data_IF_430007818859
#
_entry.id   IF_430007818859
#
_cell.length_a   1.000
_cell.length_b   1.000
_cell.length_c   1.000
_cell.angle_alpha   90.00
_cell.angle_beta   90.00
_cell.angle_gamma   90.00
#
_symmetry.space_group_name_H-M   'P 1'
#
loop_
_entity.id
_entity.type
_entity.pdbx_description
1 polymer ?
#
# COMPACT_ATOMS: atom_id res chain seq x y z
N UNK A 1 22.41 10.89 -10.72
CA UNK A 1 21.24 10.25 -9.91
C UNK A 1 20.44 11.26 -9.67
N UNK A 2 18.70 10.66 -9.85
CA UNK A 2 17.54 11.20 -10.25
C UNK A 2 16.87 10.33 -9.08
N UNK A 3 15.95 11.29 -8.55
CA UNK A 3 14.82 10.76 -7.67
C UNK A 3 13.59 10.90 -8.32
N UNK A 4 12.58 10.29 -8.39
CA UNK A 4 11.20 10.08 -9.09
C UNK A 4 10.32 9.49 -8.10
N UNK A 5 9.01 10.47 -8.07
CA UNK A 5 7.93 10.09 -7.13
C UNK A 5 6.90 9.89 -7.81
N UNK A 6 6.21 9.05 -7.65
CA UNK A 6 4.51 8.59 -7.98
C UNK A 6 3.41 8.87 -7.68
N UNK A 7 2.49 9.26 -7.35
CA UNK A 7 1.07 9.87 -6.76
C UNK A 7 0.38 8.36 -6.71
N UNK A 8 -0.67 8.78 -6.05
CA UNK A 8 -1.55 7.19 -5.75
C UNK A 8 -2.18 7.07 -6.90
N UNK A 9 -2.72 8.15 -7.85
CA UNK A 9 -3.48 7.72 -8.96
C UNK A 9 -2.85 6.79 -10.10
N UNK A 10 -1.51 6.91 -10.04
CA UNK A 10 -0.41 6.40 -11.04
C UNK A 10 -0.37 4.92 -10.30
N UNK A 11 -0.19 4.55 -9.29
CA UNK A 11 -0.04 3.29 -8.78
C UNK A 11 -1.39 2.78 -8.51
N UNK A 12 -2.35 2.68 -8.67
CA UNK A 12 -3.83 2.72 -8.26
C UNK A 12 -4.05 0.97 -8.76
N UNK A 13 -3.47 0.58 -9.66
CA UNK A 13 -3.68 -0.77 -10.06
C UNK A 13 -2.14 -1.38 -11.01
N UNK A 14 -2.37 -2.51 -11.58
CA UNK A 14 -1.24 -2.88 -12.06
C UNK A 14 -0.86 -2.31 -13.37
N UNK A 15 -1.60 -2.04 -14.04
CA UNK A 15 -1.58 -1.66 -15.40
C UNK A 15 -0.89 0.06 -15.40
N UNK A 16 -2.00 0.59 -14.88
CA UNK A 16 -0.83 2.30 -14.16
C UNK A 16 0.72 1.89 -13.29
N UNK A 17 0.86 1.06 -12.81
CA UNK A 17 2.22 1.06 -12.20
C UNK A 17 3.04 0.07 -13.13
N UNK A 18 2.31 -0.59 -13.89
CA UNK A 18 2.87 -1.13 -15.46
C UNK A 18 3.82 0.36 -16.13
N UNK A 19 3.37 0.64 -16.76
CA UNK A 19 3.00 2.37 -16.79
C UNK A 19 4.39 3.17 -16.26
N UNK A 20 3.87 3.29 -14.81
CA UNK A 20 5.34 4.09 -13.89
C UNK A 20 6.44 3.37 -13.67
N UNK A 21 6.91 1.60 -13.90
CA UNK A 21 7.61 1.38 -14.05
C UNK A 21 8.59 1.17 -15.34
N UNK A 22 7.90 1.46 -16.78
CA UNK A 22 7.83 1.39 -17.96
C UNK A 22 9.11 2.84 -17.73
N UNK A 23 9.05 4.09 -17.01
CA UNK A 23 9.29 5.50 -17.13
C UNK A 23 10.41 5.14 -16.45
N UNK A 24 10.42 4.25 -15.37
CA UNK A 24 11.55 4.27 -14.09
C UNK A 24 12.51 3.70 -15.07
N UNK A 25 12.29 2.53 -15.85
CA UNK A 25 13.17 2.08 -16.18
C UNK A 25 13.63 2.54 -17.70
N UNK A 26 13.21 3.40 -17.80
CA UNK A 26 13.53 4.22 -19.79
C UNK A 26 15.29 4.82 -19.19
N UNK A 27 15.36 5.25 -17.70
CA UNK A 27 16.15 6.25 -17.34
C UNK A 27 16.88 5.48 -16.52
N UNK A 28 18.59 5.12 -16.97
CA UNK A 28 18.86 4.45 -15.59
C UNK A 28 19.49 5.57 -14.57
N UNK A 29 19.48 6.76 -14.70
CA UNK A 29 19.74 7.32 -13.54
C UNK A 29 18.60 7.68 -12.44
N UNK A 30 17.52 7.21 -13.10
CA UNK A 30 16.35 6.90 -11.83
C UNK A 30 16.51 6.07 -10.61
N UNK A 31 17.72 5.81 -9.73
CA UNK A 31 17.52 5.34 -8.72
C UNK A 31 16.86 5.30 -7.28
N UNK A 32 16.25 6.38 -7.16
CA UNK A 32 15.56 6.42 -5.93
C UNK A 32 14.24 6.62 -6.68
N UNK A 33 13.62 6.14 -5.74
CA UNK A 33 11.87 5.78 -6.30
C UNK A 33 11.22 5.91 -5.39
N UNK A 34 10.29 6.79 -5.21
CA UNK A 34 9.13 7.38 -4.08
C UNK A 34 8.09 7.32 -4.70
N UNK A 35 7.21 6.54 -3.60
CA UNK A 35 5.37 5.81 -4.29
C UNK A 35 4.79 6.39 -3.26
N UNK A 36 3.57 7.11 -3.42
CA UNK A 36 2.55 6.75 -2.67
C UNK A 36 1.93 5.40 -1.97
N UNK A 37 0.85 5.71 -1.60
CA UNK A 37 -0.21 4.64 -1.49
C UNK A 37 -0.76 4.60 -2.70
N UNK A 38 -1.53 3.17 -3.03
CA UNK A 38 -2.22 3.14 -4.12
C UNK A 38 -3.67 4.04 -3.94
N UNK A 39 -3.76 4.76 -5.21
CA UNK A 39 -5.19 5.76 -5.02
C UNK A 39 -6.38 4.98 -5.50
N UNK A 40 -7.19 5.43 -6.16
CA UNK A 40 -8.65 5.32 -6.72
C UNK A 40 -8.38 4.89 -7.82
N UNK A 41 -8.95 3.44 -8.02
CA UNK A 41 -8.86 2.72 -9.30
C UNK A 41 -10.02 3.36 -10.60
N UNK A 42 -10.89 3.82 -9.97
CA UNK A 42 -11.92 4.77 -10.65
C UNK A 42 -12.46 5.48 -9.50
N UNK A 43 -13.39 6.10 -9.88
CA UNK A 43 -14.29 7.36 -9.24
C UNK A 43 -15.07 6.98 -8.22
N UNK A 44 -15.83 5.47 -8.34
CA UNK A 44 -16.37 5.03 -7.11
C UNK A 44 -15.44 4.21 -5.85
N UNK A 45 -14.10 4.26 -5.98
CA UNK A 45 -13.20 3.57 -5.26
C UNK A 45 -12.81 4.67 -4.56
N UNK A 46 -12.42 3.47 -2.75
CA UNK A 46 -11.69 4.25 -2.10
C UNK A 46 -10.23 4.44 -2.20
N UNK A 47 -9.52 5.18 -1.67
CA UNK A 47 -8.01 5.04 -1.24
C UNK A 47 -7.57 4.29 -0.59
N UNK A 48 -6.90 3.61 -0.49
CA UNK A 48 -5.70 2.85 0.54
C UNK A 48 -5.70 3.70 1.72
N UNK A 49 -5.53 4.75 1.73
CA UNK A 49 -5.15 5.63 2.72
C UNK A 49 -6.55 5.90 3.22
N UNK A 50 -8.07 6.45 3.03
CA UNK A 50 -8.88 6.13 3.46
C UNK A 50 -9.19 4.50 4.24
N UNK A 51 -8.83 3.39 3.13
CA UNK A 51 -8.77 2.37 4.17
C UNK A 51 -8.61 2.07 5.66
N UNK A 52 -7.01 2.78 5.18
CA UNK A 52 -6.48 2.39 6.57
C UNK A 52 -7.13 3.42 7.57
N UNK A 53 -7.46 4.60 7.77
CA UNK A 53 -8.01 5.33 8.32
C UNK A 53 -9.08 4.81 9.49
N UNK A 54 -10.37 3.84 8.06
CA UNK A 54 -11.10 2.91 8.85
C UNK A 54 -11.25 2.09 9.73
N UNK A 55 -9.90 1.53 9.35
CA UNK A 55 -8.95 0.37 9.96
C UNK A 55 -8.72 0.94 11.39
N UNK A 56 -7.86 1.89 11.19
CA UNK A 56 -7.59 2.56 12.20
C UNK A 56 -8.78 2.77 13.38
N UNK A 57 -9.49 3.72 13.16
CA UNK A 57 -10.94 4.05 13.71
C UNK A 57 -11.54 2.52 14.46
N UNK A 58 -11.59 2.04 13.33
CA UNK A 58 -12.12 -0.10 13.65
C UNK A 58 -11.53 -0.46 15.07
N UNK A 59 -9.95 -0.52 14.72
CA UNK A 59 -8.88 -0.64 15.99
C UNK A 59 -9.34 0.09 17.27
N UNK A 60 -9.41 1.22 17.33
CA UNK A 60 -9.90 2.68 18.46
C UNK A 60 -10.74 1.68 19.14
N UNK A 61 -11.91 1.54 18.27
CA UNK A 61 -13.32 0.91 19.09
C UNK A 61 -13.67 -0.23 19.25
N UNK A 62 -12.34 -1.18 19.42
CA UNK A 62 -12.75 -2.79 19.59
C UNK A 62 -13.29 -3.29 18.55
N UNK A 63 -13.76 -2.78 17.25
CA UNK A 63 -14.18 -4.00 16.14
C UNK A 63 -13.95 -4.65 15.40
N UNK A 64 -14.41 -5.65 15.01
CA UNK A 64 -14.05 -6.60 14.44
C UNK A 64 -13.23 -5.93 13.00
N UNK A 65 -12.03 -6.23 12.57
CA UNK A 65 -11.25 -5.65 11.64
C UNK A 65 -10.95 -6.57 10.68
N UNK A 66 -11.62 -7.77 10.60
CA UNK A 66 -10.92 -8.97 9.63
C UNK A 66 -11.60 -8.46 8.45
N UNK A 67 -12.46 -8.12 7.82
CA UNK A 67 -12.93 -7.41 6.62
C UNK A 67 -12.55 -6.74 5.97
N UNK A 68 -12.22 -5.29 6.56
CA UNK A 68 -11.33 -4.30 6.49
C UNK A 68 -9.71 -4.91 6.15
N UNK A 69 -9.06 -5.52 6.42
CA UNK A 69 -7.76 -6.11 6.63
C UNK A 69 -7.98 -6.64 4.89
N UNK A 70 -9.24 -7.50 5.13
CA UNK A 70 -8.95 -8.16 3.48
C UNK A 70 -9.52 -7.47 2.57
N UNK A 71 -9.85 -6.54 2.64
CA UNK A 71 -9.84 -5.51 1.52
C UNK A 71 -8.72 -4.93 1.10
N UNK A 72 -8.45 -4.29 2.39
CA UNK A 72 -7.34 -3.39 2.29
C UNK A 72 -6.45 -4.16 1.17
N UNK A 73 -5.34 -5.52 2.14
CA UNK A 73 -4.92 -6.63 1.81
C UNK A 73 -5.05 -7.08 -0.36
N UNK A 74 -6.38 -6.58 -0.22
CA UNK A 74 -6.79 -7.20 -1.68
C UNK A 74 -6.61 -6.17 -3.06
N UNK A 75 -6.59 -4.86 -2.43
CA UNK A 75 -5.82 -4.01 -3.39
C UNK A 75 -4.86 -4.49 -3.69
N UNK A 76 -3.43 -4.65 -3.21
CA UNK A 76 -2.39 -4.92 -2.87
C UNK A 76 -2.06 -6.36 -3.53
N UNK A 77 -2.66 -6.99 -3.32
CA UNK A 77 -2.33 -8.33 -4.17
C UNK A 77 -3.06 -8.35 -5.52
N UNK A 78 -4.07 -7.62 -5.77
CA UNK A 78 -4.61 -7.58 -7.44
C UNK A 78 -3.24 -6.85 -8.14
N UNK A 79 -2.44 -5.84 -7.74
CA UNK A 79 -1.35 -5.35 -8.04
C UNK A 79 -0.09 -6.53 -8.11
N UNK A 80 -0.19 -7.22 -7.20
CA UNK A 80 0.72 -8.18 -7.49
C UNK A 80 0.86 -9.27 -8.21
N UNK A 81 -0.66 -9.69 -8.14
CA UNK A 81 -1.16 -10.64 -9.29
C UNK A 81 -0.77 -10.63 -10.71
N UNK A 82 -0.90 -9.10 -11.11
CA UNK A 82 -0.88 -8.46 -12.02
C UNK A 82 0.53 -8.47 -12.69
N UNK A 83 1.56 -8.92 -12.07
CA UNK A 83 2.79 -8.83 -12.20
C UNK A 83 3.67 -9.87 -11.95
N UNK A 84 2.55 -11.12 -11.47
CA UNK A 84 3.06 -12.47 -11.19
C UNK A 84 4.02 -12.80 -9.83
N UNK A 85 3.21 -11.71 -8.85
CA UNK A 85 3.90 -11.92 -7.80
C UNK A 85 3.28 -13.05 -7.17
N UNK A 86 4.14 -14.38 -6.23
CA UNK A 86 3.58 -15.14 -5.74
C UNK A 86 3.20 -14.74 -4.23
N UNK A 87 1.70 -15.48 -3.88
CA UNK A 87 1.44 -15.45 -2.92
C UNK A 87 1.78 -15.38 -1.35
N UNK A 88 3.01 -15.88 -1.65
CA UNK A 88 3.89 -16.54 -0.33
C UNK A 88 4.52 -14.99 -0.04
N UNK A 89 5.21 -14.77 -1.32
CA UNK A 89 5.73 -13.14 -1.06
C UNK A 89 4.70 -11.82 -0.49
N UNK A 90 3.46 -12.03 -1.40
CA UNK A 90 2.55 -11.20 -0.82
C UNK A 90 1.75 -11.18 0.60
N UNK A 91 2.11 -12.33 1.74
CA UNK A 91 1.68 -12.99 2.75
C UNK A 91 2.32 -11.83 3.75
N UNK A 92 3.73 -11.36 3.08
CA UNK A 92 4.30 -10.13 4.33
C UNK A 92 3.80 -9.09 4.32
N UNK A 93 2.70 -8.60 2.83
CA UNK A 93 2.06 -7.38 3.01
C UNK A 93 0.50 -7.86 4.12
N UNK A 94 0.39 -8.72 4.45
CA UNK A 94 -0.88 -9.04 5.18
C UNK A 94 -0.19 -9.49 6.51
N UNK A 95 0.38 -9.95 6.57
CA UNK A 95 0.69 -10.26 8.36
C UNK A 95 1.43 -8.79 9.03
N UNK A 96 1.91 -7.98 7.89
CA UNK A 96 2.10 -6.36 8.74
C UNK A 96 0.96 -5.68 8.98
N UNK A 97 -0.10 -6.05 8.32
CA UNK A 97 -1.47 -5.37 8.36
C UNK A 97 -2.34 -6.03 9.63
N UNK A 98 -1.81 -7.53 9.71
CA UNK A 98 -2.85 -7.68 10.95
C UNK A 98 -1.41 -7.62 11.99
N UNK A 99 -0.71 -7.19 12.34
CA UNK A 99 0.36 -7.13 12.91
C UNK A 99 -0.29 -5.27 13.53
N UNK A 100 -0.22 -4.59 12.64
CA UNK A 100 -0.58 -2.91 12.98
C UNK A 100 -1.16 -3.28 14.52
N UNK A 101 -2.37 -3.55 15.05
CA UNK A 101 -3.19 -3.14 16.25
C UNK A 101 -2.34 -3.64 17.34
N UNK A 102 -1.70 -4.53 17.14
CA UNK A 102 -0.71 -5.06 18.39
C UNK A 102 0.55 -4.41 18.73
N UNK A 103 1.02 -3.62 17.77
CA UNK A 103 2.37 -2.40 18.12
C UNK A 103 1.64 -1.65 19.30
N UNK A 104 2.64 -1.15 20.67
CA UNK A 104 2.26 -0.28 20.83
C UNK A 104 2.26 1.16 20.98
N UNK A 105 1.52 1.86 21.03
CA UNK A 105 1.36 3.57 20.25
C UNK A 105 1.16 4.11 21.98
N UNK A 106 1.69 5.17 21.57
CA UNK A 106 1.82 6.16 23.39
C UNK A 106 0.19 6.78 22.91
N UNK A 107 -0.27 6.96 21.83
CA UNK A 107 -1.94 7.66 22.00
C UNK A 107 -2.36 7.06 20.51
N UNK A 108 -3.94 7.62 20.31
CA UNK A 108 -4.39 7.64 19.21
C UNK A 108 -3.85 8.31 18.32
N UNK A 109 -3.64 9.40 18.30
CA UNK A 109 -2.62 10.18 17.22
C UNK A 109 -1.71 9.38 16.55
N UNK A 110 -0.81 9.01 17.38
CA UNK A 110 0.55 7.55 16.99
C UNK A 110 -0.14 6.75 16.67
N UNK A 111 -1.52 5.92 16.83
CA UNK A 111 -1.84 5.24 16.05
C UNK A 111 -2.06 5.80 15.04
N UNK A 112 -3.20 6.47 14.55
CA UNK A 112 -3.44 7.07 13.42
C UNK A 112 -2.34 6.95 12.53
N UNK A 113 -1.57 7.87 13.03
CA UNK A 113 -0.37 8.43 11.81
C UNK A 113 0.36 6.93 11.26
N UNK A 114 0.48 6.02 12.38
CA UNK A 114 1.13 4.93 11.96
C UNK A 114 0.25 3.94 10.66
N UNK A 115 -1.07 3.79 10.93
CA UNK A 115 -1.95 3.16 10.41
C UNK A 115 -1.94 3.79 8.70
N UNK A 116 -1.84 5.07 8.93
CA UNK A 116 -1.91 5.67 7.62
C UNK A 116 -0.41 5.95 6.60
N UNK A 117 0.63 5.84 7.49
CA UNK A 117 2.13 5.87 6.52
C UNK A 117 2.46 4.18 6.18
N UNK A 118 1.76 3.39 6.53
CA UNK A 118 1.63 2.10 5.93
C UNK A 118 1.29 2.15 4.82
N UNK A 119 0.32 2.50 4.18
CA UNK A 119 -0.06 2.61 2.97
C UNK A 119 0.58 3.14 2.21
N UNK A 120 1.71 3.93 2.26
CA UNK A 120 3.08 4.17 1.11
C UNK A 120 4.48 2.65 1.43
N UNK A 121 4.37 2.49 2.61
CA UNK A 121 5.17 1.23 2.99
C UNK A 121 5.13 0.44 2.47
N UNK A 122 3.76 -0.19 2.53
CA UNK A 122 3.50 -1.58 1.73
C UNK A 122 3.48 -1.57 0.48
N UNK A 123 2.97 -0.11 0.21
CA UNK A 123 3.58 -0.26 -1.65
C UNK A 123 4.86 -0.36 -2.07
N UNK A 124 5.31 0.57 -0.98
CA UNK A 124 7.22 0.42 -1.48
C UNK A 124 7.85 -1.11 -1.68
N UNK A 125 6.78 -2.02 -0.60
CA UNK A 125 7.72 -3.18 -0.58
C UNK A 125 6.86 -3.49 -1.90
N UNK A 126 5.88 -3.86 -1.82
CA UNK A 126 4.96 -4.38 -3.02
C UNK A 126 6.04 -4.07 -4.46
N UNK A 127 6.26 -2.81 -4.90
CA UNK A 127 7.25 -2.69 -6.03
C UNK A 127 8.39 -3.11 -5.94
N UNK A 128 9.05 -3.23 -4.87
CA UNK A 128 10.41 -3.53 -4.92
C UNK A 128 10.35 -5.34 -5.08
N UNK A 129 9.70 -6.02 -4.63
CA UNK A 129 9.32 -7.24 -5.39
C UNK A 129 8.92 -7.42 -6.54
N UNK A 130 8.35 -6.30 -6.86
CA UNK A 130 8.02 -6.50 -8.39
C UNK A 130 9.04 -6.27 -9.21
N UNK A 131 10.05 -5.36 -9.01
CA UNK A 131 11.42 -5.07 -9.64
C UNK A 131 12.53 -6.10 -9.33
#
# INVERSE_FOLDING_TARGET
MKVVKFGGSSLANGQNVEQALNIILSDPERRVIVVSAPGKRNDDDIKITDLLIKYANMTLKSENTDEIVQTIFMRYQEIGHFFGVADEELKVIKDILLALPSRNYPNSSYLMAAFKAHGERLNARLIAMIL
#
